data_IF_886131122101
#
_entry.id   IF_886131122101
#
_cell.length_a   1.000
_cell.length_b   1.000
_cell.length_c   1.000
_cell.angle_alpha   90.00
_cell.angle_beta   90.00
_cell.angle_gamma   90.00
#
_symmetry.space_group_name_H-M   'P 1'
#
loop_
_entity.id
_entity.type
_entity.pdbx_description
1 polymer ?
#
# COMPACT_ATOMS: atom_id res chain seq x y z
N UNK A 1 -12.59 -1.18 -1.24
CA UNK A 1 -10.69 -0.68 -0.80
C UNK A 1 -10.34 -1.20 -2.23
N UNK A 2 -8.62 -1.11 -2.46
CA UNK A 2 -8.62 -1.84 -3.45
C UNK A 2 -7.02 -2.84 -3.10
N UNK A 3 -6.91 -4.13 -3.54
CA UNK A 3 -5.76 -4.62 -3.63
C UNK A 3 -4.44 -3.98 -3.80
N UNK A 4 -3.46 -4.40 -3.83
CA UNK A 4 -1.84 -3.99 -3.85
C UNK A 4 -2.09 -4.18 -5.85
N UNK A 5 -2.28 -5.47 -6.07
CA UNK A 5 -2.25 -5.80 -7.40
C UNK A 5 -3.26 -4.51 -8.30
N UNK A 6 -4.44 -4.21 -8.14
CA UNK A 6 -5.46 -3.27 -8.66
C UNK A 6 -4.98 -1.85 -8.57
N UNK A 7 -3.83 -1.75 -7.35
CA UNK A 7 -3.51 -0.31 -7.10
C UNK A 7 -2.36 0.05 -7.99
N UNK A 8 -1.53 -1.19 -8.28
CA UNK A 8 -0.64 -1.03 -9.43
C UNK A 8 -1.04 -0.94 -10.36
N UNK A 9 -1.84 -1.58 -11.07
CA UNK A 9 -2.71 -0.97 -12.17
C UNK A 9 -3.55 0.34 -12.32
N UNK A 10 -3.42 1.27 -11.32
CA UNK A 10 -3.98 2.61 -11.68
C UNK A 10 -3.00 3.08 -13.10
N UNK A 11 -2.10 3.00 -13.30
CA UNK A 11 -0.81 3.56 -14.08
C UNK A 11 -1.62 3.07 -15.48
N UNK A 12 -2.48 1.63 -15.75
CA UNK A 12 -3.19 0.68 -17.12
C UNK A 12 -4.17 1.84 -16.68
N UNK A 13 -5.11 2.09 -16.01
CA UNK A 13 -6.63 2.22 -15.77
C UNK A 13 -6.97 3.60 -15.66
N UNK A 14 -6.48 4.56 -15.02
CA UNK A 14 -6.47 5.95 -15.01
C UNK A 14 -5.30 6.36 -15.52
N UNK A 15 -6.18 7.31 -16.83
CA UNK A 15 -5.66 8.76 -17.39
C UNK A 15 -5.18 9.50 -16.78
N UNK A 16 -3.64 9.93 -16.96
CA UNK A 16 -2.75 11.26 -16.17
C UNK A 16 -1.76 10.44 -14.89
N UNK A 17 -2.50 9.09 -14.55
CA UNK A 17 -1.43 8.29 -13.91
C UNK A 17 -0.28 7.70 -14.58
N UNK A 18 0.92 8.35 -14.13
CA UNK A 18 2.01 7.85 -14.27
C UNK A 18 2.77 6.81 -14.01
N UNK A 19 2.67 6.98 -12.19
CA UNK A 19 3.26 6.02 -11.55
C UNK A 19 2.36 5.99 -10.23
N UNK A 20 2.68 4.62 -10.08
CA UNK A 20 2.25 4.04 -8.46
C UNK A 20 3.08 3.51 -7.72
N UNK A 21 3.38 4.08 -6.29
CA UNK A 21 4.63 3.91 -5.61
C UNK A 21 3.83 2.87 -3.91
N UNK A 22 3.88 2.28 -3.80
CA UNK A 22 3.48 1.69 -2.33
C UNK A 22 4.48 1.82 -1.88
N UNK A 23 4.14 2.87 -0.76
CA UNK A 23 4.93 3.52 0.26
C UNK A 23 4.38 2.76 1.78
N UNK A 24 5.10 2.40 2.44
CA UNK A 24 5.24 2.07 3.90
C UNK A 24 4.44 2.47 4.82
N UNK A 25 3.77 2.05 5.59
CA UNK A 25 3.46 2.88 6.80
C UNK A 25 4.18 2.99 7.38
N UNK A 26 4.17 4.45 8.21
CA UNK A 26 4.85 4.95 8.91
C UNK A 26 4.59 4.33 10.58
N UNK A 27 5.80 4.66 11.38
CA UNK A 27 5.71 3.90 12.34
C UNK A 27 4.64 4.70 13.69
N UNK A 28 3.60 3.35 13.88
CA UNK A 28 2.32 3.79 14.99
C UNK A 28 2.75 4.33 16.02
N UNK A 29 2.40 4.79 17.27
CA UNK A 29 2.44 5.14 18.39
C UNK A 29 2.02 3.85 19.25
N UNK A 30 3.16 3.21 19.84
CA UNK A 30 3.30 1.90 20.56
C UNK A 30 3.47 0.64 20.01
N UNK A 31 4.44 0.10 20.18
CA UNK A 31 5.08 -1.26 20.49
C UNK A 31 4.37 -2.21 19.80
N UNK A 32 3.28 -2.56 20.01
CA UNK A 32 1.71 -3.57 19.78
C UNK A 32 1.68 -3.26 18.50
N UNK A 33 1.28 -2.05 18.04
CA UNK A 33 0.32 -1.73 17.01
C UNK A 33 1.50 -1.59 15.82
N UNK A 34 2.95 -1.55 16.12
CA UNK A 34 4.09 -1.10 14.97
C UNK A 34 4.28 -2.65 14.57
N UNK A 35 4.20 -3.35 16.01
CA UNK A 35 4.44 -4.82 15.25
C UNK A 35 3.39 -5.40 14.47
N UNK A 36 2.26 -4.97 14.93
CA UNK A 36 1.01 -5.61 14.03
C UNK A 36 1.06 -5.30 13.04
N UNK A 37 1.14 -3.49 12.83
CA UNK A 37 1.59 -3.26 10.93
C UNK A 37 2.77 -3.59 10.23
N UNK A 38 3.97 -4.20 10.86
CA UNK A 38 5.12 -4.73 10.36
C UNK A 38 5.00 -6.64 10.13
N UNK A 39 4.27 -6.97 11.07
CA UNK A 39 4.05 -8.04 10.48
C UNK A 39 2.58 -8.53 9.30
N UNK A 40 1.71 -7.49 8.92
CA UNK A 40 0.75 -7.51 8.49
C UNK A 40 1.22 -6.63 6.64
N UNK A 41 2.61 -6.08 6.90
CA UNK A 41 3.54 -5.64 5.54
C UNK A 41 4.17 -6.56 5.29
N UNK A 42 5.01 -7.62 6.13
CA UNK A 42 5.74 -8.76 5.62
C UNK A 42 5.35 -9.89 5.04
N UNK A 43 3.69 -10.28 5.36
CA UNK A 43 3.14 -11.60 5.18
C UNK A 43 2.60 -11.41 3.54
N UNK A 44 3.03 -11.96 3.05
CA UNK A 44 2.20 -11.84 1.54
C UNK A 44 0.56 -12.84 1.46
N UNK A 45 0.44 -13.27 2.70
CA UNK A 45 -0.71 -13.96 2.98
C UNK A 45 -1.81 -12.86 3.46
N UNK A 46 -1.38 -12.01 4.21
CA UNK A 46 -2.09 -10.35 4.51
C UNK A 46 -2.24 -9.47 3.44
N UNK A 47 -1.49 -9.83 2.19
CA UNK A 47 -1.69 -8.90 1.36
C UNK A 47 -3.21 -8.64 0.65
N UNK A 48 -4.49 -8.90 0.83
CA UNK A 48 -5.66 -8.79 0.68
C UNK A 48 -6.17 -7.83 1.55
N UNK A 49 -4.96 -8.03 2.46
CA UNK A 49 -5.99 -6.87 3.93
C UNK A 49 -4.81 -6.22 4.61
N UNK A 50 -3.84 -5.78 3.89
CA UNK A 50 -2.59 -4.65 4.33
C UNK A 50 -2.83 -3.54 4.51
N UNK A 51 -3.06 -2.78 5.71
CA UNK A 51 -2.64 -1.39 5.06
C UNK A 51 -1.56 -0.70 4.24
N UNK A 52 -1.86 -0.05 3.34
CA UNK A 52 -1.15 0.50 2.29
C UNK A 52 -1.53 2.35 2.15
N UNK A 53 -0.35 2.56 1.66
CA UNK A 53 -0.37 3.89 1.16
C UNK A 53 -0.09 4.30 -0.05
N UNK A 54 -0.94 4.79 -0.85
CA UNK A 54 -0.21 4.78 -2.24
C UNK A 54 -0.21 6.02 -2.98
N UNK A 55 0.81 6.10 -3.38
CA UNK A 55 1.32 7.78 -4.02
C UNK A 55 1.34 7.22 -5.43
N UNK A 56 0.27 8.53 -6.15
CA UNK A 56 0.47 8.93 -7.55
C UNK A 56 0.57 9.72 -8.23
N UNK A 57 1.90 9.12 -8.94
CA UNK A 57 2.47 10.59 -9.75
C UNK A 57 1.56 10.87 -10.96
N UNK A 58 1.61 12.18 -11.11
CA UNK A 58 0.55 12.44 -12.32
C UNK A 58 1.31 13.34 -13.47
N UNK A 59 0.80 13.15 -14.76
CA UNK A 59 1.30 13.72 -15.89
C UNK A 59 1.24 13.96 -17.31
#
# INVERSE_FOLDING_TARGET
SLSVAEAADLVNTVPGVRAVHDVPVEHARGWLLNTLLQTAQRQPLLDPIRPMFTLLEFG
#
